data_IF_277114520338
#
_entry.id   IF_277114520338
#
_cell.length_a   1.000
_cell.length_b   1.000
_cell.length_c   1.000
_cell.angle_alpha   90.00
_cell.angle_beta   90.00
_cell.angle_gamma   90.00
#
_symmetry.space_group_name_H-M   'P 1'
#
loop_
_entity.id
_entity.type
_entity.pdbx_description
1 polymer ?
#
# COMPACT_ATOMS: atom_id res chain seq x y z
N UNK A 1 17.10 -0.81 4.36
CA UNK A 1 16.82 0.72 4.22
C UNK A 1 15.89 0.48 5.94
N UNK A 2 16.32 1.16 6.64
CA UNK A 2 14.95 1.39 7.90
C UNK A 2 13.81 2.63 7.42
N UNK A 3 12.62 2.25 7.40
CA UNK A 3 11.75 2.99 7.96
C UNK A 3 11.71 4.01 9.17
N UNK A 4 12.53 5.21 9.13
CA UNK A 4 12.35 6.06 9.84
C UNK A 4 11.05 6.90 9.88
N UNK A 5 10.40 6.62 9.35
CA UNK A 5 8.65 7.59 9.71
C UNK A 5 8.13 6.69 10.92
N UNK A 6 8.34 6.12 11.83
CA UNK A 6 7.88 5.96 12.86
C UNK A 6 9.06 5.07 13.67
N UNK A 7 9.90 5.87 13.62
CA UNK A 7 11.02 5.88 14.77
C UNK A 7 11.23 6.95 15.42
N UNK A 8 11.67 6.63 16.37
CA UNK A 8 12.23 8.16 17.34
C UNK A 8 14.17 7.79 17.15
N UNK A 9 14.30 8.79 16.10
CA UNK A 9 16.11 7.88 16.23
C UNK A 9 16.82 9.32 17.43
N UNK A 10 15.74 10.38 18.24
CA UNK A 10 16.46 10.75 18.86
C UNK A 10 16.14 10.66 20.48
N UNK A 11 15.05 9.95 20.65
CA UNK A 11 14.27 10.07 21.38
C UNK A 11 15.32 8.68 22.51
N UNK A 12 15.58 9.14 23.68
CA UNK A 12 15.98 8.36 24.38
C UNK A 12 14.99 6.93 24.61
N UNK A 13 14.85 5.77 23.87
CA UNK A 13 14.47 5.18 23.61
C UNK A 13 13.78 4.80 25.24
N UNK A 14 12.77 4.90 24.98
CA UNK A 14 11.67 4.67 26.36
C UNK A 14 11.50 3.49 26.34
N UNK A 15 12.69 2.68 26.85
CA UNK A 15 12.23 1.21 27.65
C UNK A 15 11.15 0.63 28.57
N UNK A 16 10.43 0.16 27.61
CA UNK A 16 8.58 -0.42 28.97
C UNK A 16 9.36 -0.36 30.29
N UNK A 17 8.31 -0.21 30.86
CA UNK A 17 8.59 -0.52 32.68
C UNK A 17 9.25 -1.65 32.84
N UNK A 18 9.25 -2.71 32.18
CA UNK A 18 9.55 -4.09 32.65
C UNK A 18 10.30 -4.32 31.23
N UNK A 19 11.49 -3.59 30.81
CA UNK A 19 12.41 -3.73 29.95
C UNK A 19 12.35 -4.75 28.72
N UNK A 20 11.22 -5.08 28.70
CA UNK A 20 10.61 -6.09 27.06
C UNK A 20 10.65 -5.54 25.83
N UNK A 21 10.18 -3.81 25.78
CA UNK A 21 10.20 -3.43 24.34
C UNK A 21 10.53 -2.21 24.62
N UNK A 22 11.16 -1.58 22.90
CA UNK A 22 10.81 -0.13 23.08
C UNK A 22 9.84 0.45 22.91
N UNK A 23 9.78 1.74 23.60
CA UNK A 23 8.25 2.54 23.35
C UNK A 23 8.42 3.45 22.85
N UNK A 24 8.39 3.99 21.44
CA UNK A 24 8.15 5.20 21.02
C UNK A 24 7.33 6.42 21.13
N UNK A 25 7.35 7.54 21.48
CA UNK A 25 6.79 8.98 21.82
C UNK A 25 5.71 9.43 20.55
N UNK A 26 6.17 8.43 19.75
CA UNK A 26 5.20 8.96 18.36
C UNK A 26 3.85 8.20 18.22
N UNK A 27 3.38 9.56 18.11
CA UNK A 27 1.40 8.76 17.71
C UNK A 27 1.42 8.23 16.32
N UNK A 28 0.97 7.14 16.20
CA UNK A 28 1.00 5.91 15.37
C UNK A 28 -0.87 7.15 14.51
N UNK A 29 -0.56 7.62 13.28
CA UNK A 29 -1.79 7.98 12.38
C UNK A 29 -2.58 6.42 11.87
N UNK A 30 -3.69 6.87 12.18
CA UNK A 30 -4.62 6.19 11.44
C UNK A 30 -5.59 6.45 9.86
N UNK A 31 -5.60 7.53 10.50
CA UNK A 31 -5.56 8.73 8.99
C UNK A 31 -5.13 9.92 9.31
N UNK A 32 -4.59 10.08 8.03
CA UNK A 32 -4.22 11.48 8.37
C UNK A 32 -4.28 12.13 6.61
N UNK A 33 -3.92 13.63 6.76
CA UNK A 33 -4.70 14.71 5.92
C UNK A 33 -4.26 14.32 4.49
N UNK A 34 -2.81 13.89 4.13
CA UNK A 34 -2.73 13.25 3.18
C UNK A 34 -3.48 12.48 2.19
N UNK A 35 -3.58 11.23 2.92
CA UNK A 35 -4.77 10.21 2.55
C UNK A 35 -5.58 10.91 1.87
N UNK A 36 -6.46 11.89 2.72
CA UNK A 36 -8.27 12.41 2.30
C UNK A 36 -7.86 13.49 1.02
N UNK A 37 -6.60 14.16 0.62
CA UNK A 37 -6.15 14.03 0.00
C UNK A 37 -5.97 13.59 -1.17
N UNK A 38 -5.42 12.03 -1.46
CA UNK A 38 -5.24 11.41 -2.21
C UNK A 38 -6.40 10.90 -2.31
N UNK A 39 -7.73 10.90 -1.58
CA UNK A 39 -9.21 9.99 -1.57
C UNK A 39 -10.07 11.12 -2.90
N UNK A 40 -9.58 12.58 -2.57
CA UNK A 40 -10.48 13.22 -3.31
C UNK A 40 -9.64 13.38 -4.73
N UNK A 41 -8.56 13.39 -4.65
CA UNK A 41 -7.62 13.33 -6.57
C UNK A 41 -8.07 12.04 -6.83
N UNK A 42 -8.44 10.96 -6.41
CA UNK A 42 -8.76 10.05 -6.73
C UNK A 42 -10.45 9.81 -7.44
N UNK A 43 -11.57 10.09 -6.39
CA UNK A 43 -12.72 11.09 -6.81
C UNK A 43 -12.64 11.54 -8.14
N UNK A 44 -12.20 12.87 -8.04
CA UNK A 44 -11.77 13.79 -9.53
C UNK A 44 -11.10 12.71 -10.14
N UNK A 45 -10.55 11.71 -11.04
CA UNK A 45 -10.13 11.02 -11.38
C UNK A 45 -11.08 10.11 -11.97
N UNK A 46 -11.57 9.47 -11.17
CA UNK A 46 -12.55 8.39 -11.42
C UNK A 46 -13.74 9.22 -12.18
N UNK A 47 -14.33 10.28 -11.56
CA UNK A 47 -15.43 10.98 -11.95
C UNK A 47 -15.32 11.95 -13.42
N UNK A 48 -14.12 12.03 -14.35
CA UNK A 48 -13.74 12.48 -15.53
C UNK A 48 -13.38 13.90 -15.07
N UNK A 49 -12.94 14.51 -13.38
CA UNK A 49 -13.23 15.94 -13.48
C UNK A 49 -11.70 16.14 -12.98
N UNK A 50 -10.38 15.59 -13.90
CA UNK A 50 -9.45 15.32 -13.84
C UNK A 50 -8.89 17.03 -13.88
N UNK A 51 -9.63 17.79 -14.86
CA UNK A 51 -8.96 18.82 -15.18
C UNK A 51 -8.83 20.00 -14.01
N UNK A 52 -9.64 20.04 -13.54
CA UNK A 52 -10.10 21.03 -11.86
C UNK A 52 -9.20 21.47 -11.48
N UNK A 53 -8.50 20.81 -10.80
CA UNK A 53 -8.01 20.60 -9.43
C UNK A 53 -6.70 19.85 -9.14
N UNK A 54 -6.35 19.00 -9.74
CA UNK A 54 -5.59 17.56 -9.56
C UNK A 54 -4.34 17.97 -9.36
N UNK A 55 -3.83 18.64 -10.15
CA UNK A 55 -2.48 18.80 -9.77
C UNK A 55 -2.06 19.56 -8.91
N UNK A 56 -3.15 20.52 -8.08
CA UNK A 56 -3.19 21.09 -6.80
C UNK A 56 -3.34 20.26 -5.69
N UNK A 57 -3.82 19.12 -5.82
CA UNK A 57 -4.13 18.41 -4.89
C UNK A 57 -2.62 17.44 -4.66
N UNK A 58 -1.99 16.62 -5.57
CA UNK A 58 -1.01 16.28 -5.68
C UNK A 58 0.38 17.04 -5.50
N UNK A 59 0.64 18.35 -5.83
CA UNK A 59 1.54 19.60 -5.45
C UNK A 59 1.38 19.76 -4.00
N UNK A 60 0.27 19.80 -3.49
CA UNK A 60 0.40 19.72 -1.82
C UNK A 60 0.99 19.09 -1.19
N UNK A 61 1.04 17.46 -1.72
CA UNK A 61 1.68 16.53 -0.98
C UNK A 61 3.12 16.48 -1.69
N UNK A 62 3.70 16.61 -2.72
CA UNK A 62 5.05 17.01 -2.88
C UNK A 62 5.75 18.43 -2.44
N UNK A 63 5.06 19.11 -2.77
CA UNK A 63 5.91 20.37 -2.16
C UNK A 63 6.39 20.20 -0.87
N UNK A 64 5.61 19.93 -0.02
CA UNK A 64 5.68 19.19 1.38
C UNK A 64 6.81 18.57 1.36
N UNK A 65 7.36 17.75 0.70
CA UNK A 65 8.31 16.60 0.56
C UNK A 65 9.30 17.12 0.01
N UNK A 66 9.59 18.32 -0.74
CA UNK A 66 10.57 19.31 -1.69
C UNK A 66 10.72 18.26 -2.89
N UNK A 67 9.63 17.94 -3.31
CA UNK A 67 9.34 17.03 -4.93
C UNK A 67 8.97 17.86 -5.62
N UNK A 68 9.82 18.08 -6.93
CA UNK A 68 9.19 18.53 -8.10
C UNK A 68 7.29 18.66 -8.42
N UNK A 69 6.62 19.62 -8.68
CA UNK A 69 5.49 19.40 -8.77
C UNK A 69 5.13 19.01 -10.06
N UNK A 70 4.11 18.27 -10.19
CA UNK A 70 3.69 17.76 -10.89
C UNK A 70 3.01 18.61 -12.22
N UNK A 71 2.98 18.56 -13.41
CA UNK A 71 2.84 19.60 -14.54
C UNK A 71 1.87 18.77 -15.64
N UNK A 72 0.64 19.78 -15.44
CA UNK A 72 -0.18 19.32 -16.45
C UNK A 72 -1.18 17.87 -16.10
N UNK A 73 -2.34 17.51 -16.85
CA UNK A 73 -3.23 16.69 -15.70
C UNK A 73 -2.58 15.26 -15.23
N UNK A 74 -3.12 15.05 -14.24
CA UNK A 74 -2.70 13.92 -13.47
C UNK A 74 -3.09 12.60 -13.79
N UNK A 75 -3.09 11.58 -13.89
CA UNK A 75 -3.18 9.89 -14.12
C UNK A 75 -4.07 9.02 -12.73
N UNK A 76 -4.55 8.42 -12.89
CA UNK A 76 -4.52 7.29 -11.84
C UNK A 76 -2.89 6.46 -11.77
N UNK A 77 -2.19 6.83 -12.31
CA UNK A 77 -1.00 6.44 -12.54
C UNK A 77 -0.08 6.84 -11.81
N UNK A 78 -0.54 8.50 -11.69
CA UNK A 78 0.47 9.61 -11.04
C UNK A 78 -0.23 8.83 -9.28
N UNK A 79 -1.73 9.15 -9.15
CA UNK A 79 -2.10 8.85 -7.72
C UNK A 79 -1.80 7.38 -7.54
N UNK A 80 -1.65 5.97 -8.14
CA UNK A 80 -0.67 4.80 -7.97
C UNK A 80 0.58 5.27 -7.01
N UNK A 81 1.00 5.90 -8.02
CA UNK A 81 3.12 6.49 -7.22
C UNK A 81 2.72 7.23 -5.72
N UNK A 82 1.89 8.04 -5.88
CA UNK A 82 1.85 9.26 -4.75
C UNK A 82 1.63 8.57 -3.43
N UNK A 83 0.33 7.95 -3.94
CA UNK A 83 -0.43 6.85 -2.69
C UNK A 83 0.86 6.04 -2.34
N UNK A 84 1.31 4.81 -3.21
CA UNK A 84 2.41 4.24 -2.61
C UNK A 84 3.79 4.81 -2.00
N UNK A 85 3.66 5.98 -2.07
CA UNK A 85 5.77 6.64 -2.04
C UNK A 85 4.97 7.28 -0.24
N UNK A 86 3.59 7.80 -0.55
CA UNK A 86 3.36 9.10 0.73
C UNK A 86 2.91 7.76 1.84
N UNK A 87 2.04 7.20 1.63
CA UNK A 87 1.59 5.79 2.24
C UNK A 87 2.14 4.77 2.84
N UNK A 88 3.52 4.70 2.34
CA UNK A 88 3.72 3.35 2.35
C UNK A 88 4.38 3.39 4.18
N UNK A 89 4.07 2.08 4.58
CA UNK A 89 4.62 1.86 6.18
C UNK A 89 3.44 2.51 7.00
N UNK A 90 2.35 3.13 6.36
CA UNK A 90 1.10 3.50 7.34
C UNK A 90 -0.09 2.58 7.18
N UNK A 91 -0.72 2.60 8.43
CA UNK A 91 -1.95 2.09 8.53
C UNK A 91 -2.51 1.29 7.23
N UNK A 92 -3.09 2.47 6.00
CA UNK A 92 -3.19 2.29 4.45
C UNK A 92 -2.60 1.10 4.42
N UNK A 93 -3.38 0.10 4.27
CA UNK A 93 -3.03 -1.03 3.36
C UNK A 93 -3.23 -1.33 1.98
N UNK A 94 -2.05 -0.80 1.45
CA UNK A 94 -1.92 -0.85 -0.26
C UNK A 94 -2.88 -2.07 -0.96
N UNK A 95 -2.57 -3.04 -0.41
CA UNK A 95 -3.71 -4.18 -0.73
C UNK A 95 -4.82 -4.03 -1.01
N UNK A 96 -5.69 -3.27 0.44
CA UNK A 96 -6.90 -2.74 -0.20
C UNK A 96 -7.14 -2.08 -0.93
N UNK A 97 -6.39 -0.81 -1.36
CA UNK A 97 -6.58 -0.11 -2.99
C UNK A 97 -5.93 -1.20 -4.05
N UNK A 98 -5.38 -2.00 -4.34
CA UNK A 98 -4.88 -2.68 -5.38
C UNK A 98 -6.18 -3.83 -5.60
N UNK A 99 -6.58 -4.60 -4.61
CA UNK A 99 -7.93 -5.10 -4.23
C UNK A 99 -9.05 -4.44 -4.77
N UNK A 100 -9.66 -2.84 -4.72
CA UNK A 100 -10.38 -2.07 -4.84
C UNK A 100 -10.21 -1.70 -6.34
N UNK A 101 -9.08 -1.23 -6.66
CA UNK A 101 -8.63 -0.94 -8.21
C UNK A 101 -8.82 -1.85 -8.82
N UNK A 102 -8.57 -2.94 -8.91
CA UNK A 102 -9.05 -4.33 -9.97
C UNK A 102 -10.24 -4.63 -9.91
N UNK A 103 -11.36 -3.96 -9.33
CA UNK A 103 -12.60 -4.11 -9.55
C UNK A 103 -13.11 -3.11 -10.42
N UNK A 104 -11.93 -2.00 -10.47
CA UNK A 104 -12.86 -0.45 -11.00
C UNK A 104 -12.83 -0.63 -12.43
N UNK A 105 -13.77 0.22 -13.10
CA UNK A 105 -14.38 0.29 -14.62
C UNK A 105 -13.21 0.88 -15.03
N UNK A 106 -12.49 1.49 -14.43
CA UNK A 106 -11.24 2.30 -15.05
C UNK A 106 -10.34 1.10 -15.80
N UNK A 107 -10.06 1.12 -16.58
CA UNK A 107 -9.36 -0.08 -17.41
C UNK A 107 -7.84 0.36 -16.96
N UNK A 108 -7.47 1.19 -16.95
CA UNK A 108 -5.92 1.52 -16.43
C UNK A 108 -5.40 1.36 -15.14
N UNK A 109 -6.16 2.08 -14.41
CA UNK A 109 -6.08 1.50 -12.97
C UNK A 109 -6.65 0.17 -12.89
N UNK A 110 -7.18 -0.75 -13.50
CA UNK A 110 -7.29 -2.24 -13.08
C UNK A 110 -6.53 -2.66 -13.67
N UNK A 111 -5.74 -2.51 -14.75
CA UNK A 111 -4.96 -3.19 -15.48
C UNK A 111 -3.01 -2.89 -14.51
N UNK A 112 -2.91 -1.96 -13.96
CA UNK A 112 -1.77 -1.87 -13.05
C UNK A 112 -2.29 -2.24 -12.32
N UNK A 113 -3.14 -2.28 -11.10
CA UNK A 113 -3.65 -3.34 -10.04
C UNK A 113 -3.90 -4.49 -10.32
N UNK A 114 -4.01 -5.30 -10.97
CA UNK A 114 -3.87 -6.58 -11.33
C UNK A 114 -2.60 -7.23 -11.60
N UNK A 115 -1.55 -6.16 -12.34
CA UNK A 115 -0.33 -6.44 -12.80
C UNK A 115 0.39 -6.41 -11.23
N UNK A 116 0.34 -5.68 -10.63
CA UNK A 116 1.09 -5.20 -9.04
C UNK A 116 0.44 -6.46 -8.23
N UNK A 117 -0.99 -7.18 -8.31
CA UNK A 117 -1.14 -7.89 -7.58
C UNK A 117 -0.73 -9.64 -7.63
N UNK A 118 -0.10 -9.14 -9.14
CA UNK A 118 0.61 -11.00 -9.63
C UNK A 118 1.77 -10.74 -9.47
N UNK A 119 2.72 -9.86 -9.34
CA UNK A 119 3.81 -9.25 -9.84
C UNK A 119 4.59 -9.86 -8.25
N UNK A 120 5.70 -10.29 -8.32
CA UNK A 120 6.05 -11.35 -6.89
C UNK A 120 7.76 -11.63 -7.04
N UNK A 121 8.08 -10.26 -7.38
CA UNK A 121 9.54 -9.91 -7.67
C UNK A 121 10.64 -10.60 -6.52
N UNK A 122 11.76 -11.59 -6.79
CA UNK A 122 12.88 -12.09 -6.65
C UNK A 122 14.11 -11.14 -6.19
N UNK A 123 14.06 -10.68 -5.08
CA UNK A 123 15.08 -9.97 -4.32
C UNK A 123 16.24 -10.28 -3.89
N UNK A 124 17.19 -9.79 -4.26
CA UNK A 124 18.33 -10.36 -3.92
C UNK A 124 19.01 -9.43 -2.76
N UNK A 125 19.41 -10.06 -1.40
CA UNK A 125 19.54 -9.27 -0.68
C UNK A 125 20.70 -8.50 -0.36
N UNK A 126 21.16 -7.26 0.21
CA UNK A 126 22.33 -6.85 0.47
C UNK A 126 23.07 -7.41 1.29
N UNK A 127 24.45 -7.72 0.02
CA UNK A 127 25.36 -8.51 1.45
C UNK A 127 26.54 -7.29 1.78
N UNK A 128 26.45 -6.11 1.51
CA UNK A 128 27.14 -5.23 1.75
C UNK A 128 26.14 -4.55 3.12
N UNK A 129 25.96 -3.96 4.38
CA UNK A 129 25.72 -3.40 5.16
C UNK A 129 26.35 -1.95 5.18
N UNK A 130 27.48 -1.74 4.55
CA UNK A 130 28.05 -0.69 4.77
C UNK A 130 27.64 0.32 3.43
N UNK A 131 26.93 -0.08 2.67
CA UNK A 131 26.58 0.55 1.79
C UNK A 131 24.84 -0.14 0.97
N UNK A 132 24.18 0.51 1.87
CA UNK A 132 22.38 0.45 1.66
C UNK A 132 22.22 0.89 0.40
N UNK A 133 22.78 1.80 -0.48
CA UNK A 133 22.20 2.41 -1.70
C UNK A 133 22.04 1.11 -2.66
N UNK A 134 23.10 0.15 -2.77
CA UNK A 134 23.04 -0.82 -3.85
C UNK A 134 22.30 -2.20 -3.33
N UNK A 135 21.32 -1.73 -2.35
CA UNK A 135 20.96 -3.17 -1.15
C UNK A 135 19.96 -3.88 -1.99
N UNK A 136 19.28 -3.45 -3.41
CA UNK A 136 18.68 -4.22 -3.48
C UNK A 136 18.96 -4.22 -5.69
N UNK A 137 18.57 -5.83 -5.73
CA UNK A 137 18.30 -5.88 -6.93
C UNK A 137 17.62 -7.05 -6.96
N UNK A 138 16.17 -6.61 -8.01
CA UNK A 138 15.14 -7.59 -8.22
C UNK A 138 16.08 -8.49 -9.60
N UNK A 139 16.47 -9.78 -9.23
CA UNK A 139 16.89 -10.83 -9.91
C UNK A 139 15.86 -11.20 -10.85
N UNK A 140 14.70 -10.96 -10.97
CA UNK A 140 13.12 -11.69 -11.59
C UNK A 140 12.45 -11.59 -10.80
N UNK A 141 11.27 -12.34 -11.32
CA UNK A 141 10.03 -12.80 -10.84
C UNK A 141 10.02 -14.32 -10.65
N UNK A 142 8.85 -14.43 -9.91
CA UNK A 142 8.33 -15.72 -9.61
C UNK A 142 7.47 -15.85 -10.41
N UNK A 143 7.55 -17.47 -10.86
CA UNK A 143 6.38 -17.81 -11.68
C UNK A 143 5.08 -18.07 -11.01
N UNK A 144 4.38 -17.59 -10.57
CA UNK A 144 3.02 -17.96 -10.11
C UNK A 144 1.53 -18.26 -10.85
N UNK A 145 1.82 -18.20 -12.10
CA UNK A 145 0.60 -18.31 -13.17
C UNK A 145 -0.45 -19.73 -12.97
N UNK A 146 0.01 -20.31 -12.02
CA UNK A 146 -1.25 -21.56 -12.06
C UNK A 146 -1.46 -21.73 -10.43
N UNK A 147 -0.79 -21.27 -9.66
CA UNK A 147 -1.61 -21.82 -8.65
C UNK A 147 -1.29 -20.92 -7.20
N UNK A 148 -0.86 -19.61 -7.66
CA UNK A 148 -0.57 -18.39 -6.48
C UNK A 148 -1.04 -17.06 -7.55
N UNK A 149 -1.60 -17.01 -8.22
CA UNK A 149 -2.16 -16.18 -8.83
C UNK A 149 -3.02 -15.46 -8.27
N UNK A 150 -3.61 -14.19 -8.11
CA UNK A 150 -4.47 -13.38 -7.20
C UNK A 150 -5.60 -13.99 -8.03
N UNK A 151 -6.45 -14.08 -6.96
CA UNK A 151 -8.15 -14.75 -7.85
C UNK A 151 -9.55 -14.18 -6.72
N UNK A 152 -9.78 -13.70 -7.59
CA UNK A 152 -11.60 -13.07 -7.15
C UNK A 152 -11.79 -13.17 -6.01
N UNK A 153 -11.84 -14.54 -5.32
CA UNK A 153 -12.40 -15.11 -4.40
C UNK A 153 -11.49 -14.39 -3.17
N UNK A 154 -10.08 -14.10 -3.52
CA UNK A 154 -8.98 -13.72 -2.42
C UNK A 154 -9.20 -11.92 -2.13
N UNK A 155 -10.82 -11.66 -2.39
CA UNK A 155 -11.07 -10.04 -2.32
C UNK A 155 -11.61 -10.33 -0.73
N UNK A 156 -12.06 -11.47 0.18
CA UNK A 156 -12.29 -11.79 1.38
C UNK A 156 -11.50 -13.15 1.74
N UNK A 157 -11.46 -12.99 3.37
CA UNK A 157 -11.12 -13.92 3.94
C UNK A 157 -11.65 -15.25 4.14
N UNK A 158 -11.03 -16.63 4.55
CA UNK A 158 -11.53 -17.57 4.42
C UNK A 158 -12.25 -17.61 5.86
N UNK A 159 -14.03 -17.75 5.91
CA UNK A 159 -13.90 -18.17 7.97
C UNK A 159 -13.17 -19.48 8.08
N UNK A 160 -12.43 -19.08 9.32
CA UNK A 160 -11.71 -20.34 10.01
C UNK A 160 -12.78 -21.67 10.18
N UNK A 161 -12.12 -22.47 9.57
CA UNK A 161 -12.57 -24.00 9.86
C UNK A 161 -13.24 -24.18 11.32
N UNK A 162 -12.63 -23.69 12.56
CA UNK A 162 -13.40 -23.73 13.77
C UNK A 162 -14.93 -23.28 14.02
N UNK A 163 -14.94 -22.29 13.16
CA UNK A 163 -16.11 -21.13 13.22
C UNK A 163 -17.40 -22.28 12.55
N UNK A 164 -16.71 -22.54 11.10
CA UNK A 164 -17.71 -22.86 10.65
C UNK A 164 -18.63 -24.22 11.28
N UNK A 165 -17.46 -25.36 11.98
CA UNK A 165 -17.53 -26.61 12.93
C UNK A 165 -18.34 -26.52 13.88
N UNK A 166 -18.76 -25.03 14.99
CA UNK A 166 -19.25 -24.70 15.68
C UNK A 166 -20.46 -23.93 15.53
N UNK A 167 -20.81 -23.49 14.29
CA UNK A 167 -22.07 -23.07 13.45
C UNK A 167 -23.19 -24.31 13.29
N UNK A 168 -22.42 -25.67 12.94
CA UNK A 168 -23.78 -26.85 13.08
C UNK A 168 -23.88 -26.51 11.52
N UNK A 169 -23.12 -26.07 10.55
CA UNK A 169 -23.31 -25.80 8.96
C UNK A 169 -24.39 -24.70 8.88
N UNK A 170 -24.35 -23.98 9.71
CA UNK A 170 -25.16 -22.69 8.97
C UNK A 170 -24.02 -21.36 8.73
N UNK A 171 -23.22 -21.42 9.38
CA UNK A 171 -21.99 -20.67 8.06
C UNK A 171 -21.30 -22.00 6.91
N UNK A 172 -21.65 -21.01 5.92
CA UNK A 172 -20.79 -21.85 5.01
C UNK A 172 -19.21 -21.10 4.41
N UNK A 173 -18.62 -21.60 3.84
CA UNK A 173 -17.27 -20.97 3.23
C UNK A 173 -17.82 -20.49 2.28
N UNK A 174 -16.61 -19.17 2.24
CA UNK A 174 -16.68 -18.14 1.14
C UNK A 174 -16.70 -18.61 -0.18
N UNK A 175 -17.15 -18.40 -1.49
CA UNK A 175 -16.79 -18.72 -2.37
C UNK A 175 -15.43 -18.98 -2.88
N UNK A 176 -14.89 -20.50 -3.36
CA UNK A 176 -13.42 -20.28 -4.46
C UNK A 176 -12.49 -20.71 -2.88
N UNK A 177 -13.17 -21.09 -1.83
CA UNK A 177 -12.26 -21.52 0.02
C UNK A 177 -12.53 -23.10 -0.25
#
# INVERSE_FOLDING_TARGET
MDAFKYSDPVGEGAVSANGDWPTVRVNFPIIRFAEMLLFRAEAYLMTGQAELKQPQIFNRIRLRSNLVPLTGTATMKDLYHERRCELAFEFTDHLFDLKRWNRSSNADIKTLADKELNAHPRIRRYEDRANPVSAFTIIGYEDYTNKNAYQAHMMVFPYPSEEITKSNGQLKQNEGY
#
